data_IF_993979135427
#
_entry.id   IF_993979135427
#
_cell.length_a   1.000
_cell.length_b   1.000
_cell.length_c   1.000
_cell.angle_alpha   90.00
_cell.angle_beta   90.00
_cell.angle_gamma   90.00
#
_symmetry.space_group_name_H-M   'P 1'
#
loop_
_entity.id
_entity.type
_entity.pdbx_description
1 polymer ?
#
# COMPACT_ATOMS: atom_id res chain seq x y z
N UNK A 1 12.69 7.69 -2.20
CA UNK A 1 12.10 7.10 -1.50
C UNK A 1 11.58 5.93 -2.39
N UNK A 2 11.26 4.93 -2.48
CA UNK A 2 10.30 3.61 -3.11
C UNK A 2 9.03 3.99 -3.18
N UNK A 3 8.77 3.45 -4.06
CA UNK A 3 6.45 3.47 -4.14
C UNK A 3 6.16 2.79 -2.71
N UNK A 4 7.21 1.58 -2.68
CA UNK A 4 6.35 1.10 -1.17
C UNK A 4 6.33 2.25 0.02
N UNK A 5 7.80 3.01 0.51
CA UNK A 5 8.06 3.61 1.54
C UNK A 5 6.54 4.84 0.98
N UNK A 6 6.28 5.20 0.07
CA UNK A 6 5.71 6.60 -0.23
C UNK A 6 3.97 5.83 0.09
N UNK A 7 3.75 4.89 -0.30
CA UNK A 7 2.16 4.09 0.04
C UNK A 7 2.42 3.69 1.42
N UNK A 8 2.85 3.23 1.94
CA UNK A 8 2.98 2.83 3.70
C UNK A 8 2.80 4.14 4.37
N UNK A 9 3.83 5.15 4.19
CA UNK A 9 3.31 6.42 4.75
C UNK A 9 2.06 7.65 4.56
N UNK A 10 1.92 7.27 2.84
CA UNK A 10 0.30 7.35 2.93
C UNK A 10 -0.70 7.06 3.36
N UNK A 11 -0.73 5.56 3.75
CA UNK A 11 -1.54 4.58 4.81
C UNK A 11 -1.79 5.25 6.01
N UNK A 12 -0.62 5.05 6.48
CA UNK A 12 0.25 5.86 7.79
C UNK A 12 -0.54 6.95 8.35
N UNK A 13 -0.61 8.22 7.85
CA UNK A 13 -0.92 9.07 7.99
C UNK A 13 -2.33 9.18 7.07
N UNK A 14 -3.19 8.19 6.65
CA UNK A 14 -4.60 8.45 6.76
C UNK A 14 -4.92 9.11 5.07
N UNK A 15 -3.79 9.86 4.06
CA UNK A 15 -3.77 10.58 2.87
C UNK A 15 -4.21 9.23 1.99
N UNK A 16 -4.06 8.36 1.87
CA UNK A 16 -4.65 6.80 1.46
C UNK A 16 -5.23 6.39 1.83
N UNK A 17 -6.41 5.84 1.08
CA UNK A 17 -7.46 4.53 1.64
C UNK A 17 -7.00 2.93 1.04
N UNK A 18 -7.88 2.27 1.76
CA UNK A 18 -7.29 0.96 0.86
C UNK A 18 -7.75 1.00 -0.49
N UNK A 19 -8.73 1.29 -0.95
CA UNK A 19 -9.09 1.57 -2.36
C UNK A 19 -8.07 2.13 -3.49
N UNK A 20 -7.29 3.23 -3.17
CA UNK A 20 -6.04 3.75 -3.59
C UNK A 20 -5.26 3.04 -3.45
N UNK A 21 -4.84 2.45 -2.32
CA UNK A 21 -3.72 1.35 -2.08
C UNK A 21 -3.86 0.26 -3.42
N UNK A 22 -5.05 -0.37 -3.06
CA UNK A 22 -5.20 -1.72 -4.38
C UNK A 22 -5.30 -0.85 -6.03
N UNK A 23 -5.86 0.01 -6.09
CA UNK A 23 -5.45 0.86 -7.61
C UNK A 23 -4.28 1.29 -7.36
N UNK A 24 -3.12 1.32 -6.89
CA UNK A 24 -1.48 1.33 -6.60
C UNK A 24 -1.02 -0.19 -7.36
N UNK A 25 -1.58 -1.07 -6.80
CA UNK A 25 -1.32 -2.64 -6.99
C UNK A 25 -1.65 -2.88 -8.65
N UNK A 26 -2.95 -2.37 -8.93
CA UNK A 26 -3.73 -2.78 -10.61
C UNK A 26 -2.44 -1.96 -11.16
N UNK A 27 -1.46 -0.86 -10.81
CA UNK A 27 -0.60 0.22 -11.60
C UNK A 27 0.45 -0.27 -11.63
N UNK A 28 0.66 -1.21 -10.87
CA UNK A 28 2.36 -1.87 -10.92
C UNK A 28 2.97 -0.72 -10.03
N UNK A 29 2.11 -0.18 -9.08
CA UNK A 29 3.70 0.70 -8.02
C UNK A 29 4.02 0.17 -6.67
N UNK A 30 3.08 -1.11 -6.62
CA UNK A 30 3.30 -1.74 -5.55
C UNK A 30 3.00 -3.13 -5.75
N UNK A 31 3.54 -4.23 -4.87
CA UNK A 31 3.23 -5.44 -5.40
C UNK A 31 1.96 -6.05 -4.43
N UNK A 32 1.26 -6.93 -4.44
CA UNK A 32 0.37 -7.44 -3.43
C UNK A 32 0.93 -7.77 -2.31
N UNK A 33 1.92 -8.67 -1.91
CA UNK A 33 2.92 -8.69 -1.07
C UNK A 33 3.53 -7.06 0.08
N UNK A 34 3.61 -5.97 -0.97
CA UNK A 34 3.55 -4.50 -0.10
C UNK A 34 2.15 -3.89 0.40
N UNK A 35 1.07 -4.57 -0.53
CA UNK A 35 0.18 -3.76 -0.22
C UNK A 35 -0.48 -4.68 1.27
N UNK A 36 -0.30 -6.02 1.05
CA UNK A 36 -0.68 -7.07 2.29
C UNK A 36 0.20 -6.36 3.57
N UNK A 37 1.39 -5.93 3.68
CA UNK A 37 2.12 -5.48 4.68
C UNK A 37 2.05 -4.20 4.44
N UNK A 38 1.75 -2.99 4.16
CA UNK A 38 0.94 -1.92 4.48
C UNK A 38 -0.08 -1.96 5.16
N UNK A 39 -1.19 -2.95 4.96
CA UNK A 39 -2.41 -2.58 5.44
C UNK A 39 -2.55 -3.57 6.50
N UNK A 40 -1.30 -4.43 6.82
CA UNK A 40 -1.26 -5.43 7.68
C UNK A 40 -2.79 -6.44 7.42
N UNK A 41 -3.08 -6.53 6.66
CA UNK A 41 -4.08 -8.02 5.88
C UNK A 41 -2.60 -9.22 6.07
N UNK A 42 -1.28 -8.95 6.26
CA UNK A 42 -0.73 -10.50 6.50
C UNK A 42 -0.65 -11.00 7.23
N UNK A 43 -1.49 -11.06 8.05
CA UNK A 43 -1.95 -12.35 8.64
C UNK A 43 -3.40 -12.85 9.10
N UNK A 44 -3.73 -13.85 9.30
CA UNK A 44 -3.41 -15.12 9.49
C UNK A 44 -3.43 -15.59 8.28
#
# INVERSE_FOLDING_TARGET
MTPFDFWKMAYQFKWATLGQLQKAVSLGLITQDEYNQITGTAQQ
#
